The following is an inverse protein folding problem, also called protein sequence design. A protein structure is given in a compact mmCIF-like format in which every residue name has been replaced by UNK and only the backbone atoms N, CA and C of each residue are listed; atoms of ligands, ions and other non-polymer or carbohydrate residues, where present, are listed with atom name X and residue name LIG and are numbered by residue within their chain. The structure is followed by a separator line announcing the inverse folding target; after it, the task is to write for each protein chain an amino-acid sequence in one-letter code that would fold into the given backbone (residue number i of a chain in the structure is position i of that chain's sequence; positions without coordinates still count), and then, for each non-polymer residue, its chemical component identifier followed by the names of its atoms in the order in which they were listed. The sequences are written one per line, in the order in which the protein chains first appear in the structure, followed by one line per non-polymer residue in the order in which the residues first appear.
data_IF_187592917844
#
_entry.id   IF_187592917844
#
_cell.length_a   1.000
_cell.length_b   1.000
_cell.length_c   1.000
_cell.angle_alpha   90.00
_cell.angle_beta   90.00
_cell.angle_gamma   90.00
#
_symmetry.space_group_name_H-M   'P 1'
#
loop_
_entity.id
_entity.type
_entity.pdbx_description
1 polymer ?
#
# COMPACT_ATOMS: atom_id res chain seq x y z
N UNK A 1 -21.03 -22.01 -1.82
CA UNK A 1 -19.92 -21.67 -2.55
C UNK A 1 -19.36 -20.27 -1.80
N UNK A 2 -18.27 -20.67 -1.88
CA UNK A 2 -17.75 -19.50 -0.66
C UNK A 2 -16.03 -19.40 -0.72
N UNK A 3 -15.07 -18.60 -1.27
CA UNK A 3 -16.13 -16.95 -0.70
C UNK A 3 -14.15 -16.37 -1.35
N UNK A 4 -14.66 -15.50 -2.35
CA UNK A 4 -13.03 -14.75 -2.87
C UNK A 4 -13.64 -13.16 -3.33
N UNK A 5 -14.20 -12.40 -1.94
CA UNK A 5 -14.33 -11.06 -1.57
C UNK A 5 -12.50 -10.61 -2.19
N UNK A 6 -12.78 -10.76 -3.44
CA UNK A 6 -11.15 -10.21 -3.74
C UNK A 6 -11.08 -8.22 -3.80
N UNK A 7 -10.86 -8.28 -2.45
CA UNK A 7 -10.88 -6.85 -2.02
C UNK A 7 -9.50 -6.23 -2.73
N UNK A 8 -9.58 -5.70 -3.99
CA UNK A 8 -8.54 -5.26 -4.35
C UNK A 8 -8.55 -3.58 -4.26
N UNK A 9 -7.12 -3.16 -4.11
CA UNK A 9 -7.51 -1.80 -4.17
C UNK A 9 -7.34 -1.31 -5.48
N UNK A 10 -8.24 -1.95 -6.58
CA UNK A 10 -8.53 -1.48 -7.66
C UNK A 10 -9.58 -0.63 -8.08
N UNK A 11 -10.48 -0.42 -6.57
CA UNK A 11 -11.61 -0.16 -6.80
C UNK A 11 -11.25 1.68 -6.87
N UNK A 12 -11.47 2.13 -7.63
CA UNK A 12 -11.53 4.12 -7.23
C UNK A 12 -12.17 4.91 -6.25
N UNK A 13 -13.49 4.30 -6.34
CA UNK A 13 -14.24 4.31 -5.19
C UNK A 13 -13.76 4.49 -3.75
N UNK A 14 -12.95 3.25 -3.54
CA UNK A 14 -12.70 2.77 -2.24
C UNK A 14 -11.37 3.39 -1.53
N UNK A 15 -11.17 4.11 -0.93
CA UNK A 15 -9.50 4.84 0.16
C UNK A 15 -9.85 3.32 0.84
N UNK A 16 -8.60 3.37 0.72
CA UNK A 16 -7.58 2.53 1.57
C UNK A 16 -7.40 3.17 2.96
N UNK A 17 -8.41 2.81 3.47
CA UNK A 17 -7.98 3.50 5.11
C UNK A 17 -7.87 1.81 5.35
N UNK A 18 -7.74 1.98 6.97
CA UNK A 18 -7.30 0.91 8.07
C UNK A 18 -8.38 0.08 7.91
N UNK A 19 -9.31 -0.29 7.93
CA UNK A 19 -10.77 -1.21 7.88
C UNK A 19 -10.50 -1.70 6.41
N UNK A 20 -10.12 -1.58 5.37
CA UNK A 20 -10.03 -1.66 4.09
C UNK A 20 -8.71 -2.37 4.03
N UNK A 21 -7.75 -2.01 4.44
CA UNK A 21 -6.03 -2.60 4.43
C UNK A 21 -6.24 -3.78 4.95
N UNK A 22 -7.12 -3.44 6.34
CA UNK A 22 -6.87 -4.66 7.04
C UNK A 22 -7.50 -6.10 6.87
N UNK A 23 -9.13 -5.96 6.25
CA UNK A 23 -10.03 -6.87 5.62
C UNK A 23 -8.97 -7.52 4.28
N UNK A 24 -8.24 -6.42 3.31
CA UNK A 24 -6.65 -6.92 2.71
C UNK A 24 -5.32 -8.11 2.84
N UNK A 25 -4.91 -7.01 4.13
CA UNK A 25 -3.60 -7.66 4.83
C UNK A 25 -3.66 -8.74 5.48
N UNK A 26 -4.91 -9.08 6.33
CA UNK A 26 -5.17 -9.60 7.30
C UNK A 26 -4.14 -9.83 8.34
N UNK A 27 -3.71 -10.75 8.74
CA UNK A 27 -2.67 -10.69 9.83
C UNK A 27 -1.05 -9.81 9.39
N UNK A 28 -1.30 -9.64 8.09
CA UNK A 28 -0.29 -9.28 7.51
C UNK A 28 -0.16 -7.30 7.82
N UNK A 29 -1.38 -6.88 8.31
CA UNK A 29 -1.84 -5.54 9.18
C UNK A 29 -1.03 -4.92 9.97
N UNK A 30 -0.73 -6.24 11.02
CA UNK A 30 0.22 -5.63 12.15
C UNK A 30 1.32 -5.19 11.50
N UNK A 31 1.76 -6.01 10.68
CA UNK A 31 3.35 -5.91 10.11
C UNK A 31 3.48 -3.95 9.33
N UNK A 32 2.23 -3.82 8.64
CA UNK A 32 1.71 -2.55 7.54
C UNK A 32 1.94 -1.42 9.52
N UNK A 33 1.44 -1.52 9.93
CA UNK A 33 1.52 -0.73 11.17
C UNK A 33 2.82 -0.15 11.59
N UNK A 34 3.52 -1.63 11.83
CA UNK A 34 4.74 -1.70 12.48
C UNK A 34 5.71 -0.14 11.34
N UNK A 35 5.40 -0.57 10.09
CA UNK A 35 6.23 0.08 8.66
C UNK A 35 5.80 1.67 8.85
N UNK A 36 4.26 1.57 9.23
CA UNK A 36 3.95 3.15 9.11
C UNK A 36 4.83 3.71 10.27
N UNK A 37 4.52 3.22 11.48
CA UNK A 37 5.84 3.68 13.13
C UNK A 37 7.05 4.08 12.35
N UNK A 38 7.58 3.18 11.14
CA UNK A 38 8.84 3.40 10.88
C UNK A 38 9.20 4.37 10.02
N UNK A 39 8.26 4.72 8.96
CA UNK A 39 8.13 6.12 8.67
C UNK A 39 7.85 6.96 9.06
N UNK A 40 7.07 7.33 10.10
CA UNK A 40 6.86 8.28 10.86
C UNK A 40 8.09 8.48 12.11
N UNK A 41 8.52 7.53 12.06
CA UNK A 41 9.88 7.91 12.82
C UNK A 41 10.85 8.51 11.91
N UNK A 42 11.03 7.80 10.75
CA UNK A 42 12.47 8.36 9.85
C UNK A 42 11.72 9.69 9.15
N UNK A 43 10.26 10.33 9.53
CA UNK A 43 9.91 11.98 9.37
C UNK A 43 9.46 11.57 7.81
N UNK A 44 9.24 10.30 7.31
CA UNK A 44 8.35 10.06 5.92
C UNK A 44 6.98 10.00 5.81
N UNK A 45 6.50 10.98 4.58
CA UNK A 45 4.92 10.90 4.81
C UNK A 45 4.79 9.92 3.63
N UNK A 46 3.51 9.50 3.78
CA UNK A 46 2.70 8.63 2.98
C UNK A 46 1.67 8.99 2.47
N UNK A 47 1.55 8.70 1.30
CA UNK A 47 -0.01 9.05 0.63
C UNK A 47 -0.60 7.42 -0.13
N UNK A 48 -1.82 7.12 -0.83
CA UNK A 48 -2.30 6.20 -1.43
C UNK A 48 -2.91 7.14 -2.60
N UNK A 49 -2.74 6.91 -3.69
CA UNK A 49 -2.85 7.30 -5.16
C UNK A 49 -3.30 6.19 -6.08
N UNK A 50 -4.27 6.50 -6.63
CA UNK A 50 -4.61 5.96 -7.69
C UNK A 50 -4.29 6.32 -8.65
N UNK A 51 -4.01 5.33 -9.88
CA UNK A 51 -3.20 5.58 -11.14
C UNK A 51 -4.60 4.53 -12.14
N UNK A 52 -4.91 5.57 -12.91
CA UNK A 52 -6.26 5.11 -13.81
C UNK A 52 -5.81 4.06 -14.99
N UNK A 53 -3.93 3.93 -14.90
CA UNK A 53 -3.59 3.67 -16.90
C UNK A 53 -3.14 1.79 -16.20
N UNK A 54 -3.12 1.74 -14.53
CA UNK A 54 -2.98 0.50 -14.11
C UNK A 54 -3.94 -0.02 -13.32
N UNK A 55 -5.03 0.80 -12.81
CA UNK A 55 -6.24 0.58 -12.42
C UNK A 55 -5.74 0.30 -11.04
N UNK A 56 -4.66 0.68 -10.20
CA UNK A 56 -3.98 0.42 -9.00
C UNK A 56 -3.77 1.75 -8.23
N UNK A 57 -4.04 1.63 -6.75
CA UNK A 57 -3.60 2.20 -5.81
C UNK A 57 -2.04 1.46 -5.35
N UNK A 58 -1.46 2.36 -5.14
CA UNK A 58 0.09 2.68 -4.58
C UNK A 58 0.20 3.83 -3.60
N UNK A 59 0.79 2.68 -2.44
CA UNK A 59 1.20 3.90 -1.45
C UNK A 59 2.51 4.75 -1.56
N UNK A 60 2.77 5.66 -1.76
CA UNK A 60 3.73 6.65 -2.22
C UNK A 60 4.12 7.07 -0.57
N UNK A 61 5.22 6.70 -0.60
CA UNK A 61 6.21 7.00 0.68
C UNK A 61 7.13 8.38 0.30
N UNK A 62 7.59 8.83 0.58
CA UNK A 62 8.37 10.27 0.77
C UNK A 62 9.29 10.62 1.95
N UNK A 63 10.34 10.86 1.58
CA UNK A 63 11.20 11.48 2.53
C UNK A 63 11.53 13.17 1.55
N UNK A 64 11.19 14.11 2.49
CA UNK A 64 11.64 15.32 1.93
C UNK A 64 10.46 15.55 0.86
N UNK A 65 11.29 15.60 -0.53
CA UNK A 65 10.79 15.85 -1.93
C UNK A 65 11.25 14.40 -2.54
N UNK A 66 11.71 13.48 -2.19
CA UNK A 66 12.10 12.32 -2.67
C UNK A 66 11.11 11.11 -2.49
N UNK A 67 10.55 10.53 -3.09
CA UNK A 67 9.95 9.02 -2.87
C UNK A 67 10.80 8.09 -2.89
N UNK A 68 10.83 7.45 -1.62
CA UNK A 68 12.01 6.51 -1.17
C UNK A 68 11.39 5.25 -1.59
N UNK A 69 9.95 4.97 -1.27
CA UNK A 69 9.15 3.13 -1.31
C UNK A 69 7.76 3.72 -1.97
N UNK A 70 7.30 2.72 -3.24
CA UNK A 70 6.13 2.25 -3.29
C UNK A 70 5.92 1.26 -3.26
N UNK A 71 4.57 1.45 -2.38
CA UNK A 71 4.14 0.14 -1.74
C UNK A 71 2.68 -0.27 -2.27
N UNK A 72 2.55 -1.53 -2.71
CA UNK A 72 0.97 -2.23 -3.67
C UNK A 72 0.22 -3.17 -2.37
N UNK A 73 -0.80 -2.76 -1.92
CA UNK A 73 -1.48 -3.72 -1.41
C UNK A 73 -2.46 -4.72 -2.12
N UNK A 74 -1.70 -6.07 -1.98
CA UNK A 74 -2.36 -7.30 -2.99
C UNK A 74 -2.08 -7.81 -1.89
N UNK A 75 -3.14 -9.22 -1.94
CA UNK A 75 -4.08 -10.20 -0.88
C UNK A 75 -2.62 -11.35 -0.87
N UNK A 76 -1.48 -11.10 -1.53
CA UNK A 76 -0.20 -12.19 -1.54
C UNK A 76 0.83 -11.38 -1.44
N UNK A 77 1.59 -12.43 -0.54
CA UNK A 77 3.23 -12.02 0.74
C UNK A 77 4.24 -11.67 -0.90
N UNK A 78 3.68 -10.64 -2.27
CA UNK A 78 4.84 -10.04 -2.88
C UNK A 78 5.34 -8.67 -2.40
N UNK A 79 4.60 -7.76 -1.44
CA UNK A 79 5.04 -6.55 -0.40
C UNK A 79 6.68 -6.36 -1.24
N UNK A 80 7.32 -7.59 -0.84
CA UNK A 80 9.24 -7.22 -0.55
C UNK A 80 9.76 -7.55 -2.30
N UNK A 81 9.34 -8.08 -3.25
CA UNK A 81 9.82 -8.45 -4.54
C UNK A 81 9.88 -7.21 -5.32
N UNK A 82 8.94 -6.20 -4.95
CA UNK A 82 8.52 -4.45 -5.66
C UNK A 82 9.23 -3.12 -4.97
N UNK A 83 10.69 -4.09 -4.36
CA UNK A 83 11.30 -2.94 -4.26
C UNK A 83 12.48 -1.73 -5.46
N UNK A 84 11.45 -2.13 -6.14
CA UNK A 84 12.09 -0.91 -7.42
C UNK A 84 12.05 0.38 -6.73
N UNK A 85 12.74 1.41 -6.43
CA UNK A 85 12.85 2.27 -6.80
C UNK A 85 12.45 2.95 -8.35
N UNK A 86 10.88 3.17 -8.33
CA UNK A 86 11.27 4.20 -9.83
C UNK A 86 11.52 5.42 -10.02
N UNK A 87 12.79 6.04 -9.69
CA UNK A 87 13.32 6.59 -10.42
C UNK A 87 12.83 7.37 -11.55
N UNK A 88 12.12 7.97 -11.71
CA UNK A 88 11.48 8.52 -12.77
C UNK A 88 12.73 10.33 -12.48
#
# INVERSE_FOLDING_TARGET
METANNIQLRDEDIYPDDKVLRSILGQSFEIYLDLLELFHKNEMSYEWLYYHDSKARLCKVQKKKKTIVWISAETDLKLLKSFNIMAG
#
